data_IF_098952750171
#
_entry.id   IF_098952750171
#
_cell.length_a   1.000
_cell.length_b   1.000
_cell.length_c   1.000
_cell.angle_alpha   90.00
_cell.angle_beta   90.00
_cell.angle_gamma   90.00
#
_symmetry.space_group_name_H-M   'P 1'
#
loop_
_entity.id
_entity.type
_entity.pdbx_description
1 polymer ?
#
# COMPACT_ATOMS: atom_id res chain seq x y z
N UNK A 1 -6.74 -6.15 36.90
CA UNK A 1 -5.65 -6.70 35.58
C UNK A 1 -5.79 -5.88 34.50
N UNK A 2 -4.76 -4.84 34.01
CA UNK A 2 -4.77 -4.19 32.69
C UNK A 2 -5.21 -5.18 31.67
N UNK A 3 -5.94 -4.45 30.67
CA UNK A 3 -6.07 -5.16 29.51
C UNK A 3 -5.25 -5.24 28.53
N UNK A 4 -4.78 -5.98 27.91
CA UNK A 4 -3.49 -6.26 26.76
C UNK A 4 -3.62 -5.50 26.03
N UNK A 5 -2.54 -4.46 25.71
CA UNK A 5 -2.28 -3.50 24.33
C UNK A 5 -3.23 -4.28 23.15
N UNK A 6 -3.84 -3.03 22.46
CA UNK A 6 -4.01 -3.33 21.29
C UNK A 6 -2.80 -3.91 20.27
N UNK A 7 -2.76 -5.38 19.77
CA UNK A 7 -1.98 -5.39 18.59
C UNK A 7 -1.93 -4.56 17.43
N UNK A 8 -0.53 -4.33 17.35
CA UNK A 8 -0.36 -3.38 16.31
C UNK A 8 -1.10 -4.32 15.05
N UNK A 9 -1.57 -3.38 13.98
CA UNK A 9 -1.58 -3.81 12.56
C UNK A 9 -1.05 -3.95 11.45
N UNK A 10 -0.31 -4.31 11.44
CA UNK A 10 1.12 -4.00 10.27
C UNK A 10 0.52 -4.71 9.14
N UNK A 11 1.87 -4.15 8.25
CA UNK A 11 1.77 -4.37 6.65
C UNK A 11 3.31 -4.26 6.32
N UNK A 12 3.52 -4.40 5.22
CA UNK A 12 4.96 -4.22 4.22
C UNK A 12 4.82 -4.12 2.96
N UNK A 13 5.07 -2.73 2.96
CA UNK A 13 4.93 -1.92 1.42
C UNK A 13 6.95 -1.43 0.57
N UNK A 14 6.30 -0.92 -0.90
CA UNK A 14 7.15 -0.66 -0.94
C UNK A 14 6.14 1.17 -1.31
N UNK A 15 7.02 1.99 -1.17
CA UNK A 15 6.62 3.50 -0.99
C UNK A 15 7.02 4.30 -1.87
N UNK A 16 6.45 4.95 -2.88
CA UNK A 16 6.87 5.89 -4.28
C UNK A 16 7.59 7.30 -3.34
N UNK A 17 8.36 7.67 -3.55
CA UNK A 17 9.10 9.10 -3.66
C UNK A 17 8.67 10.03 -3.25
N UNK A 18 8.48 11.42 -2.91
CA UNK A 18 7.29 12.80 -3.09
C UNK A 18 7.20 12.81 -4.29
N UNK A 19 8.47 12.74 -4.96
CA UNK A 19 7.84 13.89 -6.18
C UNK A 19 7.01 12.58 -7.12
N UNK A 20 6.96 11.29 -7.06
CA UNK A 20 5.80 10.61 -7.77
C UNK A 20 4.98 10.56 -7.30
N UNK A 21 4.51 11.07 -5.97
CA UNK A 21 3.27 10.93 -5.11
C UNK A 21 2.82 12.50 -5.03
N UNK A 22 3.89 13.47 -5.92
CA UNK A 22 3.18 14.73 -5.80
C UNK A 22 2.71 14.48 -7.96
N UNK A 23 3.13 14.12 -8.69
CA UNK A 23 2.82 13.62 -9.68
C UNK A 23 1.65 13.15 -10.04
N UNK A 24 1.14 11.80 -9.19
CA UNK A 24 0.09 10.70 -8.82
C UNK A 24 -1.22 12.20 -8.49
N UNK A 25 -0.83 12.89 -7.74
CA UNK A 25 -1.61 14.15 -6.90
C UNK A 25 -2.35 15.07 -8.53
N UNK A 26 -1.12 15.41 -9.03
CA UNK A 26 -1.43 16.37 -9.93
C UNK A 26 -2.73 15.41 -11.34
N UNK A 27 -1.98 14.05 -11.18
CA UNK A 27 -2.69 13.46 -12.06
C UNK A 27 -4.42 12.71 -11.53
N UNK A 28 -4.45 12.67 -10.64
CA UNK A 28 -5.96 12.70 -9.87
C UNK A 28 -6.51 13.56 -9.98
N UNK A 29 -6.16 15.05 -9.94
CA UNK A 29 -6.98 16.35 -9.92
C UNK A 29 -7.98 16.30 -10.82
N UNK A 30 -8.38 15.59 -11.56
CA UNK A 30 -9.11 15.56 -12.55
C UNK A 30 -10.45 15.08 -12.57
N UNK A 31 -10.42 14.21 -11.29
CA UNK A 31 -11.52 13.29 -10.57
C UNK A 31 -11.66 14.26 -9.77
N UNK A 32 -12.13 15.11 -9.61
CA UNK A 32 -13.11 16.13 -8.80
C UNK A 32 -13.95 16.94 -9.71
N UNK A 33 -13.99 16.81 -11.02
CA UNK A 33 -14.34 17.38 -11.91
C UNK A 33 -15.60 16.07 -12.16
N UNK A 34 -15.70 15.05 -11.95
CA UNK A 34 -16.56 13.55 -12.14
C UNK A 34 -17.83 13.95 -11.60
N UNK A 35 -18.97 13.04 -12.04
CA UNK A 35 -20.30 13.32 -11.78
C UNK A 35 -19.76 12.09 -9.98
N UNK A 36 -20.00 12.72 -9.47
CA UNK A 36 -20.53 11.17 -8.01
C UNK A 36 -18.39 11.61 -7.30
N UNK A 37 -17.87 12.70 -7.62
CA UNK A 37 -16.42 12.73 -6.98
C UNK A 37 -16.26 12.76 -5.75
N UNK A 38 -17.64 13.61 -4.84
CA UNK A 38 -17.84 13.63 -3.86
C UNK A 38 -17.61 12.87 -2.52
N UNK A 39 -18.30 11.55 -3.21
CA UNK A 39 -18.49 10.18 -2.92
C UNK A 39 -16.60 9.35 -2.62
N UNK A 40 -15.86 9.97 -3.67
CA UNK A 40 -14.35 9.49 -3.71
C UNK A 40 -14.00 10.17 -2.17
N UNK A 41 -12.96 9.08 -1.22
CA UNK A 41 -12.38 9.55 -0.43
C UNK A 41 -11.11 9.05 -0.69
N UNK A 42 -10.28 10.26 -1.23
CA UNK A 42 -8.74 10.13 -1.60
C UNK A 42 -8.08 9.68 -0.56
N UNK A 43 -7.11 8.81 -0.85
CA UNK A 43 -5.68 8.39 0.33
C UNK A 43 -4.87 9.51 0.23
N UNK A 44 -4.69 9.81 1.20
CA UNK A 44 -3.50 10.83 1.65
C UNK A 44 -2.16 9.91 1.27
N UNK A 45 -1.45 10.85 1.08
CA UNK A 45 0.46 10.76 1.03
C UNK A 45 0.75 9.50 1.81
N UNK A 46 0.94 9.64 2.74
CA UNK A 46 0.76 8.63 3.93
C UNK A 46 -0.05 7.64 3.76
N UNK A 47 -0.60 7.19 2.97
CA UNK A 47 -1.67 6.14 2.64
C UNK A 47 -1.69 5.72 1.43
N UNK A 48 -0.39 6.26 0.27
CA UNK A 48 0.16 5.85 -1.29
C UNK A 48 1.33 4.85 -0.95
N UNK A 49 0.98 3.56 -1.31
CA UNK A 49 2.27 2.53 -1.02
C UNK A 49 1.48 1.20 -2.09
N UNK A 50 2.38 0.57 -2.58
CA UNK A 50 2.40 -0.69 -2.87
C UNK A 50 2.49 -2.09 -1.80
N UNK A 51 1.61 -2.65 -1.47
CA UNK A 51 1.47 -3.35 -0.47
C UNK A 51 1.92 -4.33 -1.08
N UNK A 52 3.04 -5.51 -0.52
CA UNK A 52 3.40 -6.68 -0.61
C UNK A 52 2.87 -7.24 0.22
N UNK A 53 2.78 -7.58 1.09
CA UNK A 53 2.08 -8.30 2.46
C UNK A 53 1.41 -7.87 3.80
N UNK A 54 0.20 -8.32 3.61
CA UNK A 54 -0.63 -8.02 5.26
C UNK A 54 -0.55 -8.93 6.09
N UNK A 55 0.12 -8.34 7.46
CA UNK A 55 0.62 -9.28 8.68
C UNK A 55 -0.73 -9.10 9.21
N UNK A 56 -1.75 -8.38 9.12
CA UNK A 56 -3.19 -8.04 10.61
C UNK A 56 -2.26 -7.50 11.87
N UNK A 57 -2.89 -8.07 12.56
CA UNK A 57 -2.66 -7.78 14.49
C UNK A 57 -1.67 -9.04 15.09
N UNK A 58 -0.35 -8.20 14.83
CA UNK A 58 0.96 -8.65 15.14
C UNK A 58 1.22 -8.70 16.99
N UNK A 59 1.57 -10.26 16.73
CA UNK A 59 2.65 -9.98 18.58
C UNK A 59 3.73 -9.23 18.57
N UNK A 60 4.22 -8.08 19.49
CA UNK A 60 5.02 -7.92 19.44
C UNK A 60 6.33 -8.31 19.58
N UNK A 61 6.17 -9.64 20.54
CA UNK A 61 7.15 -10.22 20.78
C UNK A 61 7.49 -11.15 19.15
N UNK A 62 7.43 -10.83 18.23
CA UNK A 62 7.80 -11.31 16.97
C UNK A 62 8.72 -10.19 15.97
N UNK A 63 8.32 -9.20 16.79
CA UNK A 63 8.58 -8.08 15.34
C UNK A 63 10.23 -7.86 15.44
N UNK A 64 10.94 -8.04 16.44
CA UNK A 64 12.17 -8.61 16.31
C UNK A 64 13.28 -9.45 15.10
N UNK A 65 12.38 -10.31 15.01
CA UNK A 65 13.00 -11.80 14.61
C UNK A 65 11.55 -11.22 12.97
N UNK A 66 10.69 -10.70 12.99
CA UNK A 66 10.48 -10.53 11.49
C UNK A 66 11.38 -8.90 11.02
N UNK A 67 11.66 -7.95 11.78
CA UNK A 67 12.63 -7.37 11.37
C UNK A 67 14.31 -7.94 10.54
N UNK A 68 14.43 -8.27 11.66
CA UNK A 68 15.73 -9.20 11.17
C UNK A 68 15.74 -9.83 9.79
N UNK A 69 14.50 -10.73 9.12
CA UNK A 69 14.29 -11.26 8.39
C UNK A 69 13.96 -10.32 6.72
N UNK A 70 13.38 -9.17 7.45
CA UNK A 70 12.62 -8.33 6.20
C UNK A 70 14.09 -7.35 5.38
N UNK A 71 15.17 -7.40 6.74
CA UNK A 71 16.91 -6.67 6.25
C UNK A 71 17.04 -7.76 5.33
N UNK A 72 17.19 -9.01 5.42
CA UNK A 72 18.14 -10.32 4.76
C UNK A 72 17.36 -10.40 3.30
N UNK A 73 15.62 -9.57 3.34
CA UNK A 73 14.79 -9.86 2.22
C UNK A 73 15.49 -8.58 1.30
N UNK A 74 15.47 -7.67 1.92
CA UNK A 74 15.66 -6.26 1.33
C UNK A 74 17.28 -6.59 0.63
N UNK A 75 18.49 -7.12 1.27
CA UNK A 75 19.53 -7.23 1.51
C UNK A 75 19.80 -8.43 0.00
N UNK A 76 19.15 -8.74 -0.40
CA UNK A 76 18.84 -9.92 -1.40
C UNK A 76 18.02 -9.45 -2.61
N UNK A 77 17.83 -8.15 -2.64
CA UNK A 77 16.93 -7.68 -3.69
C UNK A 77 17.91 -6.28 -4.30
N UNK A 78 18.39 -6.18 -5.43
CA UNK A 78 18.54 -5.27 -6.40
C UNK A 78 17.66 -4.13 -6.27
N UNK A 79 17.94 -3.03 -6.62
CA UNK A 79 16.89 -1.93 -7.10
C UNK A 79 16.70 -2.12 -7.99
N UNK A 80 15.47 -1.79 -8.48
CA UNK A 80 14.71 -2.01 -9.77
C UNK A 80 13.58 -1.02 -9.83
N UNK A 81 13.32 -0.64 -11.22
CA UNK A 81 12.39 0.63 -11.83
C UNK A 81 10.99 0.12 -11.65
N UNK A 82 9.95 1.13 -11.10
CA UNK A 82 8.92 1.47 -11.10
C UNK A 82 8.38 2.63 -11.77
N UNK A 83 6.55 2.53 -12.09
CA UNK A 83 6.03 3.28 -12.24
C UNK A 83 4.80 3.14 -12.02
N UNK A 84 3.75 4.26 -12.56
CA UNK A 84 2.30 4.14 -12.17
C UNK A 84 1.62 4.21 -13.23
N UNK A 85 1.19 3.63 -14.15
CA UNK A 85 0.41 3.83 -15.45
C UNK A 85 -0.82 3.43 -15.53
N UNK A 86 -2.22 4.43 -15.84
CA UNK A 86 -3.25 4.02 -15.77
C UNK A 86 -3.68 3.90 -14.48
N UNK A 87 -5.29 3.29 -14.17
CA UNK A 87 -5.82 3.10 -13.24
C UNK A 87 -6.89 1.92 -13.18
N UNK A 88 -7.25 1.28 -12.30
CA UNK A 88 -8.28 0.37 -12.18
C UNK A 88 -9.49 0.90 -11.10
N UNK A 89 -10.37 -0.52 -10.70
CA UNK A 89 -10.63 -0.59 -9.64
C UNK A 89 -11.22 -2.08 -9.22
N UNK A 90 -11.74 -1.92 -7.36
CA UNK A 90 -11.85 -3.32 -7.46
C UNK A 90 -13.57 -2.84 -6.79
N UNK A 91 -14.13 -3.56 -7.58
CA UNK A 91 -15.62 -3.48 -7.64
C UNK A 91 -16.22 -2.12 -7.54
N UNK A 92 -16.96 -1.39 -6.90
CA UNK A 92 -17.85 -0.49 -6.66
C UNK A 92 -16.63 0.41 -5.37
N UNK A 93 -15.63 -0.15 -4.84
CA UNK A 93 -15.19 0.23 -3.26
C UNK A 93 -13.92 1.20 -3.20
N UNK A 94 -12.91 0.30 -4.58
CA UNK A 94 -11.42 1.12 -4.88
C UNK A 94 -11.23 1.50 -5.64
N UNK A 95 -10.45 2.64 -6.18
CA UNK A 95 -10.28 3.21 -7.45
C UNK A 95 -8.61 3.00 -6.84
N UNK A 96 -7.29 2.53 -7.83
CA UNK A 96 -6.18 2.45 -7.59
C UNK A 96 -5.46 2.69 -9.21
N UNK A 97 -4.06 2.75 -8.35
CA UNK A 97 -3.45 3.27 -9.46
C UNK A 97 -2.42 1.67 -9.85
N UNK A 98 -2.14 1.27 -11.21
CA UNK A 98 -1.25 0.18 -11.60
C UNK A 98 -0.10 0.63 -11.54
N UNK A 99 1.08 -0.57 -10.77
CA UNK A 99 1.91 -0.25 -11.01
C UNK A 99 2.71 -1.03 -12.33
N UNK A 100 3.79 -0.47 -12.97
CA UNK A 100 4.50 -0.78 -14.04
C UNK A 100 5.87 -0.89 -13.88
N UNK A 101 7.10 -1.27 -14.74
CA UNK A 101 8.49 -1.32 -14.86
C UNK A 101 8.52 -3.05 -14.63
N UNK A 102 9.41 -3.16 -13.60
CA UNK A 102 9.54 -4.52 -13.33
C UNK A 102 8.47 -4.98 -12.21
N UNK A 103 7.66 -5.51 -12.72
CA UNK A 103 6.73 -6.07 -11.81
C UNK A 103 7.13 -7.85 -11.33
N UNK A 104 8.30 -8.48 -12.42
CA UNK A 104 8.85 -9.69 -11.75
C UNK A 104 9.81 -9.39 -10.48
N UNK A 105 10.46 -8.50 -10.57
CA UNK A 105 11.24 -8.23 -9.45
C UNK A 105 10.32 -7.75 -8.31
N UNK A 106 9.04 -6.96 -8.41
CA UNK A 106 8.32 -6.63 -7.86
C UNK A 106 7.49 -8.12 -7.23
N UNK A 107 7.32 -8.99 -7.84
CA UNK A 107 6.38 -10.21 -7.56
C UNK A 107 7.66 -10.92 -6.48
N UNK A 108 8.96 -11.29 -6.96
CA UNK A 108 10.00 -11.25 -6.23
C UNK A 108 10.17 -11.11 -5.09
N UNK A 109 9.77 -9.90 -4.40
CA UNK A 109 10.09 -9.23 -3.82
C UNK A 109 9.26 -9.35 -2.65
N UNK A 110 7.64 -9.19 -3.10
CA UNK A 110 6.47 -9.62 -2.68
C UNK A 110 6.78 -11.06 -1.73
N UNK A 111 7.11 -12.16 -2.65
CA UNK A 111 7.67 -13.51 -2.70
C UNK A 111 8.34 -13.56 -1.18
N UNK A 112 9.54 -12.52 -1.39
CA UNK A 112 10.59 -12.91 -0.27
C UNK A 112 9.75 -12.42 0.85
N UNK A 113 9.08 -11.14 1.21
CA UNK A 113 8.59 -10.65 2.38
C UNK A 113 7.56 -11.40 2.97
N UNK A 114 6.59 -12.07 1.82
CA UNK A 114 5.50 -13.32 2.51
C UNK A 114 6.07 -14.26 3.02
N UNK A 115 7.21 -14.93 2.45
CA UNK A 115 8.30 -16.14 3.25
C UNK A 115 8.94 -15.55 4.61
N UNK A 116 9.22 -14.07 4.48
CA UNK A 116 10.26 -13.45 5.65
C UNK A 116 9.46 -13.42 6.81
N UNK A 117 7.83 -13.12 6.63
CA UNK A 117 6.81 -13.30 7.95
C UNK A 117 6.39 -14.50 7.98
N UNK A 118 5.74 -15.31 6.94
CA UNK A 118 5.47 -16.68 7.68
C UNK A 118 6.76 -17.52 8.63
N UNK A 119 7.75 -17.18 8.08
CA UNK A 119 8.80 -17.85 8.68
C UNK A 119 9.15 -16.64 10.24
N UNK A 120 8.59 -15.64 10.50
CA UNK A 120 8.47 -15.10 11.69
C UNK A 120 7.28 -15.23 12.61
N UNK A 121 6.64 -16.55 12.07
CA UNK A 121 5.26 -16.57 12.81
C UNK A 121 4.20 -15.44 12.41
N UNK A 122 4.49 -14.76 11.54
CA UNK A 122 3.40 -14.10 11.09
C UNK A 122 2.65 -13.99 9.34
N UNK A 123 1.75 -15.40 9.59
CA UNK A 123 1.87 -15.81 7.89
C UNK A 123 0.91 -14.57 7.66
N UNK A 124 1.30 -14.07 6.28
CA UNK A 124 0.18 -13.14 5.61
C UNK A 124 -1.17 -13.91 5.66
N UNK A 125 -1.96 -12.61 5.03
CA UNK A 125 -3.20 -12.98 4.44
C UNK A 125 -3.08 -14.24 3.64
N UNK A 126 -3.33 -15.18 3.46
CA UNK A 126 -3.56 -16.35 2.04
C UNK A 126 -4.71 -16.38 1.29
N UNK A 127 -5.53 -15.85 1.62
CA UNK A 127 -7.15 -15.66 1.28
C UNK A 127 -6.86 -14.50 -0.63
N UNK A 128 -6.06 -13.57 -0.04
CA UNK A 128 -5.53 -12.89 -1.35
C UNK A 128 -4.42 -13.12 -2.04
N UNK A 129 -4.69 -13.76 -3.53
CA UNK A 129 -3.64 -13.54 -4.48
C UNK A 129 -2.46 -12.36 -5.04
N UNK A 130 -1.50 -11.86 -4.93
CA UNK A 130 -0.50 -10.49 -5.10
C UNK A 130 -1.30 -10.27 -6.01
N UNK A 131 -1.73 -9.06 -5.90
CA UNK A 131 -2.04 -8.10 -7.02
C UNK A 131 -1.80 -6.83 -6.69
N UNK A 132 -0.48 -6.40 -7.40
CA UNK A 132 -0.04 -4.94 -7.17
C UNK A 132 -0.34 -3.76 -7.73
N UNK A 133 -1.28 -3.08 -6.86
CA UNK A 133 -1.85 -1.75 -6.74
C UNK A 133 -1.53 -0.95 -5.47
N UNK A 134 -1.78 0.63 -6.37
CA UNK A 134 -1.35 1.58 -5.66
C UNK A 134 -3.03 2.50 -5.22
N UNK A 135 -3.46 2.06 -4.14
CA UNK A 135 -4.72 2.87 -3.75
C UNK A 135 -5.15 4.81 -3.98
N UNK A 136 -5.91 4.91 -4.89
CA UNK A 136 -5.67 6.69 -4.97
C UNK A 136 -7.41 6.98 -4.39
N UNK A 137 -8.19 5.81 -4.26
CA UNK A 137 -9.65 6.06 -3.25
C UNK A 137 -9.93 5.57 -2.97
N UNK A 138 -11.33 5.42 -1.55
CA UNK A 138 -12.27 4.53 -1.72
C UNK A 138 -13.07 5.03 -1.60
N UNK A 139 -14.28 4.24 -1.84
CA UNK A 139 -16.14 5.12 -1.76
C UNK A 139 -16.65 5.34 -0.37
N UNK A 140 -16.94 6.12 0.35
CA UNK A 140 -17.96 6.08 0.81
C UNK A 140 -18.86 6.03 0.98
N UNK A 141 -19.34 4.89 2.52
CA UNK A 141 -20.61 4.78 2.34
C UNK A 141 -21.86 5.17 2.04
N UNK A 142 -22.94 4.70 1.10
CA UNK A 142 -23.93 5.42 0.60
C UNK A 142 -24.69 4.87 -0.43
N UNK A 143 -25.30 5.29 -1.14
CA UNK A 143 -26.14 4.44 -2.64
C UNK A 143 -24.53 4.07 -3.66
N UNK A 144 -24.89 3.35 -4.44
CA UNK A 144 -23.58 2.88 -5.55
C UNK A 144 -23.02 4.05 -6.07
N UNK A 145 -21.87 3.88 -6.45
CA UNK A 145 -21.06 4.38 -7.02
C UNK A 145 -20.25 3.69 -8.19
N UNK A 146 -20.51 4.12 -9.52
CA UNK A 146 -19.74 3.02 -10.54
C UNK A 146 -18.56 3.89 -10.60
N UNK A 147 -17.09 2.54 -10.34
CA UNK A 147 -15.94 3.25 -10.42
C UNK A 147 -15.58 3.42 -12.23
N UNK A 148 -15.76 2.84 -12.87
CA UNK A 148 -15.67 2.67 -14.26
C UNK A 148 -15.15 4.11 -15.02
N UNK A 149 -16.27 5.04 -14.81
CA UNK A 149 -15.21 6.10 -15.55
C UNK A 149 -14.45 6.99 -14.60
N UNK A 150 -14.14 6.99 -13.36
CA UNK A 150 -13.33 7.48 -13.04
C UNK A 150 -12.30 6.84 -13.49
N UNK A 151 -11.65 5.26 -13.60
CA UNK A 151 -10.63 4.50 -14.11
C UNK A 151 -10.29 5.31 -15.28
N UNK A 152 -11.46 4.57 -16.05
CA UNK A 152 -11.57 5.49 -17.44
C UNK A 152 -10.77 7.02 -17.70
N UNK A 153 -11.43 7.92 -16.80
CA UNK A 153 -10.37 9.19 -17.18
C UNK A 153 -9.12 9.07 -16.57
N UNK A 154 -8.43 8.25 -15.82
CA UNK A 154 -7.25 8.09 -15.18
C UNK A 154 -6.23 6.99 -16.27
N UNK A 155 -7.34 6.61 -17.55
CA UNK A 155 -6.43 5.65 -18.24
C UNK A 155 -5.05 6.60 -18.91
N UNK A 156 -4.55 7.48 -19.20
CA UNK A 156 -3.48 7.75 -19.18
C UNK A 156 -2.60 8.69 -18.16
N UNK A 157 -2.93 8.04 -16.65
CA UNK A 157 -2.31 8.14 -15.50
C UNK A 157 -0.78 8.05 -15.83
N UNK A 158 0.06 8.72 -15.82
CA UNK A 158 1.53 8.63 -15.94
C UNK A 158 1.97 9.12 -14.53
N UNK A 159 2.75 8.41 -13.51
CA UNK A 159 3.76 9.28 -12.46
C UNK A 159 5.35 7.60 -12.62
N UNK A 160 6.31 9.19 -11.93
CA UNK A 160 7.56 8.40 -12.32
C UNK A 160 7.65 7.82 -13.24
N UNK A 161 9.15 7.37 -13.84
CA UNK A 161 9.88 6.30 -12.98
C UNK A 161 9.82 6.47 -12.11
N UNK A 162 10.54 5.74 -11.12
CA UNK A 162 11.59 5.55 -9.98
C UNK A 162 12.24 4.34 -9.37
N UNK A 163 13.24 4.46 -8.98
CA UNK A 163 13.59 3.55 -8.55
C UNK A 163 13.53 2.86 -6.97
N UNK A 164 12.74 1.72 -7.05
CA UNK A 164 12.23 1.19 -5.70
C UNK A 164 13.33 0.75 -4.85
N UNK A 165 14.31 1.19 -3.54
CA UNK A 165 15.67 0.64 -3.53
C UNK A 165 15.16 0.56 -1.88
N UNK A 166 13.91 0.40 -1.39
CA UNK A 166 13.50 0.00 -0.14
C UNK A 166 12.57 -0.51 0.51
N UNK A 167 12.46 -1.44 0.81
CA UNK A 167 10.87 -1.97 1.71
C UNK A 167 10.75 -1.37 2.99
N UNK A 168 9.65 -0.72 3.09
CA UNK A 168 8.82 -0.27 4.50
C UNK A 168 8.07 -1.42 5.54
N UNK A 169 7.82 -1.58 6.91
CA UNK A 169 6.62 -2.12 7.71
C UNK A 169 6.06 -0.76 7.94
N UNK A 170 5.00 -0.89 8.24
CA UNK A 170 3.95 0.01 7.75
C UNK A 170 3.08 -0.44 9.36
N UNK A 171 2.47 0.34 10.16
CA UNK A 171 1.33 0.04 11.22
C UNK A 171 0.45 1.05 10.53
N UNK A 172 -0.64 0.58 10.56
CA UNK A 172 -1.95 1.27 10.39
C UNK A 172 -2.73 1.85 11.72
N UNK A 173 -2.81 2.92 12.31
CA UNK A 173 -3.18 3.68 13.00
C UNK A 173 -4.41 3.87 13.27
N UNK A 174 -5.44 3.19 13.64
CA UNK A 174 -6.93 3.78 13.65
C UNK A 174 -6.78 5.56 14.31
N UNK A 175 -8.00 5.84 13.66
CA UNK A 175 -8.19 7.29 14.19
C UNK A 175 -8.36 7.15 15.94
N UNK A 176 -8.34 8.28 16.59
CA UNK A 176 -8.39 8.26 17.97
C UNK A 176 -10.04 8.37 18.28
N UNK A 177 -10.45 7.81 18.99
CA UNK A 177 -11.89 7.60 19.37
C UNK A 177 -12.56 6.72 18.54
N UNK A 178 -12.35 6.25 17.74
CA UNK A 178 -13.21 5.22 17.09
C UNK A 178 -14.14 6.01 16.20
N UNK A 179 -14.22 7.06 15.29
CA UNK A 179 -15.35 7.85 14.76
C UNK A 179 -15.26 7.47 13.35
N UNK A 180 -16.44 6.62 13.14
CA UNK A 180 -16.78 6.45 11.52
C UNK A 180 -16.23 7.30 10.87
N UNK A 181 -15.81 6.35 9.79
CA UNK A 181 -15.12 7.02 8.26
C UNK A 181 -13.89 8.30 8.24
N UNK A 182 -13.56 7.98 9.53
CA UNK A 182 -11.89 8.91 10.17
C UNK A 182 -11.14 7.95 9.44
N UNK A 183 -9.70 8.35 9.05
CA UNK A 183 -8.91 7.65 8.32
C UNK A 183 -8.17 6.75 9.12
N UNK A 184 -7.30 5.86 9.01
CA UNK A 184 -6.26 5.44 9.75
C UNK A 184 -5.05 6.10 9.37
N UNK A 185 -4.29 6.51 9.75
CA UNK A 185 -2.90 7.09 10.10
C UNK A 185 -2.24 5.76 9.69
N UNK A 186 -0.44 6.10 9.09
CA UNK A 186 0.23 5.01 8.72
C UNK A 186 1.59 5.53 9.34
N UNK A 187 1.96 4.71 10.05
CA UNK A 187 3.58 4.55 10.89
C UNK A 187 4.40 3.79 10.34
N UNK A 188 5.52 4.52 10.09
CA UNK A 188 6.69 3.64 10.00
C UNK A 188 7.25 3.04 11.09
N UNK A 189 7.44 2.08 10.86
CA UNK A 189 7.96 0.87 12.10
C UNK A 189 9.26 0.19 12.00
N UNK A 190 9.72 0.43 10.59
CA UNK A 190 11.28 -0.04 10.40
C UNK A 190 11.29 0.25 8.22
N UNK A 191 12.46 0.66 7.93
CA UNK A 191 12.90 0.58 6.24
C UNK A 191 14.07 -0.19 6.21
N UNK A 192 14.40 -0.97 4.97
CA UNK A 192 15.24 -1.37 4.61
C UNK A 192 15.65 -1.36 3.29
N UNK A 193 16.80 -0.63 3.30
CA UNK A 193 17.33 -0.43 1.75
C UNK A 193 17.51 -2.19 1.39
N UNK A 194 17.61 -1.83 -0.09
CA UNK A 194 18.03 -2.64 -1.00
C UNK A 194 19.20 -3.29 -1.12
N UNK A 195 19.65 -4.59 -1.25
CA UNK A 195 21.62 -4.59 -1.66
C UNK A 195 21.61 -4.49 -2.99
N UNK A 196 22.72 -3.85 -3.03
CA UNK A 196 23.38 -3.37 -4.65
C UNK A 196 24.25 -4.54 -4.96
#
# INVERSE_FOLDING_TARGET
MASPAPRPRLFVAAVPPDAVLAELRRATAALDALPGAGRLRPTEAGGRHVTLAFLGACDPGRLDGLAARLARAAHRTAPFPLALRGAGHFGDRVLWARPDGDLDALARLADRVRAAATRAGLPPDAEHAFRPHLTLARVRPGPPLRLAPFAEALAQLAAGPWQADEVRLLRSVPPPGGVPGARPAYATEGRWPFGG
#
